data_IF_112250367899
#
_entry.id   IF_112250367899
#
_cell.length_a   1.000
_cell.length_b   1.000
_cell.length_c   1.000
_cell.angle_alpha   90.00
_cell.angle_beta   90.00
_cell.angle_gamma   90.00
#
_symmetry.space_group_name_H-M   'P 1'
#
loop_
_entity.id
_entity.type
_entity.pdbx_description
1 polymer ?
#
# COMPACT_ATOMS: atom_id res chain seq x y z
N UNK A 1 -3.99 19.54 -24.58
CA UNK A 1 -2.68 18.50 -24.94
C UNK A 1 -2.79 17.17 -25.36
N UNK A 2 -2.54 16.56 -26.44
CA UNK A 2 -2.83 15.08 -26.90
C UNK A 2 -1.69 14.43 -25.97
N UNK A 3 -2.28 13.69 -24.76
CA UNK A 3 -1.59 12.38 -24.16
C UNK A 3 -0.58 11.78 -25.51
N UNK A 4 0.56 11.73 -24.76
CA UNK A 4 1.25 10.79 -26.39
C UNK A 4 1.09 9.42 -25.49
N UNK A 5 1.26 8.66 -26.37
CA UNK A 5 1.03 6.82 -26.62
C UNK A 5 1.73 5.97 -25.42
N UNK A 6 2.79 6.52 -24.92
CA UNK A 6 3.37 6.15 -24.16
C UNK A 6 3.11 6.57 -22.38
N UNK A 7 2.60 7.71 -22.66
CA UNK A 7 2.04 8.16 -21.24
C UNK A 7 0.89 7.45 -20.63
N UNK A 8 -0.17 7.52 -21.90
CA UNK A 8 -1.34 6.46 -21.92
C UNK A 8 -0.90 4.90 -21.42
N UNK A 9 -0.22 4.91 -21.79
CA UNK A 9 0.27 3.20 -22.08
C UNK A 9 0.50 2.98 -19.92
N UNK A 10 1.46 3.83 -19.83
CA UNK A 10 1.97 3.77 -18.24
C UNK A 10 1.15 4.34 -17.41
N UNK A 11 0.27 4.70 -17.53
CA UNK A 11 -0.65 6.08 -17.16
C UNK A 11 -1.89 3.93 -16.36
N UNK A 12 -2.43 3.47 -17.63
CA UNK A 12 -3.42 2.41 -17.64
C UNK A 12 -2.26 0.97 -16.87
N UNK A 13 -0.90 1.14 -17.05
CA UNK A 13 -0.20 -0.46 -16.13
C UNK A 13 0.24 0.48 -15.16
N UNK A 14 0.05 1.22 -14.33
CA UNK A 14 -0.09 1.98 -13.11
C UNK A 14 -1.22 1.68 -12.50
N UNK A 15 -2.56 1.71 -13.37
CA UNK A 15 -3.70 1.71 -13.00
C UNK A 15 -3.88 0.03 -12.61
N UNK A 16 -3.33 -0.79 -13.35
CA UNK A 16 -4.02 -2.26 -13.31
C UNK A 16 -3.13 -2.80 -12.15
N UNK A 17 -1.63 -2.69 -11.80
CA UNK A 17 -1.18 -2.69 -10.82
C UNK A 17 -1.45 -2.19 -9.94
N UNK A 18 -2.12 -1.38 -9.37
CA UNK A 18 -2.89 -0.74 -8.08
C UNK A 18 -4.06 -2.01 -8.07
N UNK A 19 -4.72 -1.82 -8.94
CA UNK A 19 -6.28 -2.78 -9.11
C UNK A 19 -5.27 -4.54 -8.54
N UNK A 20 -4.43 -4.92 -9.09
CA UNK A 20 -3.41 -6.49 -8.86
C UNK A 20 -2.96 -6.20 -7.01
N UNK A 21 -2.66 -5.14 -6.58
CA UNK A 21 -2.43 -5.59 -5.31
C UNK A 21 -3.61 -6.21 -4.12
N UNK A 22 -5.07 -5.97 -5.07
CA UNK A 22 -6.47 -6.81 -4.21
C UNK A 22 -6.53 -7.80 -4.81
N UNK A 23 -5.87 -8.72 -5.58
CA UNK A 23 -6.43 -10.00 -6.39
C UNK A 23 -5.26 -11.00 -6.22
N UNK A 24 -5.87 -11.98 -6.03
CA UNK A 24 -4.81 -13.17 -5.87
C UNK A 24 -4.77 -14.00 -7.04
N UNK A 25 -3.43 -13.48 -7.86
CA UNK A 25 -3.25 -14.31 -9.03
C UNK A 25 -2.29 -15.52 -8.86
N UNK A 26 -2.46 -16.97 -9.33
CA UNK A 26 -3.50 -17.29 -10.50
C UNK A 26 -4.32 -18.02 -9.69
N UNK A 27 -5.83 -17.45 -10.39
CA UNK A 27 -7.07 -18.21 -10.08
C UNK A 27 -6.80 -19.43 -9.48
N UNK A 28 -7.77 -19.70 -8.14
CA UNK A 28 -7.88 -20.90 -7.54
C UNK A 28 -6.67 -21.27 -7.12
N UNK A 29 -5.30 -20.94 -6.90
CA UNK A 29 -4.14 -21.80 -6.94
C UNK A 29 -3.97 -21.57 -5.15
N UNK A 30 -3.21 -22.34 -4.71
CA UNK A 30 -3.10 -22.88 -3.50
C UNK A 30 -1.78 -21.73 -3.31
N UNK A 31 -2.27 -21.27 -1.72
CA UNK A 31 -1.53 -20.16 -1.29
C UNK A 31 0.51 -19.72 -1.30
N UNK A 32 0.80 -21.23 -1.22
CA UNK A 32 1.92 -21.21 -1.84
C UNK A 32 2.44 -21.05 -2.88
N UNK A 33 1.48 -21.73 -4.35
CA UNK A 33 1.41 -21.22 -5.41
C UNK A 33 1.20 -19.25 -5.71
N UNK A 34 0.32 -19.01 -5.23
CA UNK A 34 0.14 -17.41 -5.09
C UNK A 34 1.37 -16.50 -4.40
N UNK A 35 2.04 -17.01 -4.11
CA UNK A 35 3.46 -16.53 -3.04
C UNK A 35 4.60 -16.95 -4.21
N UNK A 36 4.95 -18.04 -4.33
CA UNK A 36 6.02 -18.73 -5.38
C UNK A 36 5.70 -17.64 -6.83
N UNK A 37 4.68 -17.65 -7.74
CA UNK A 37 4.07 -16.87 -8.99
C UNK A 37 3.72 -15.36 -8.61
N UNK A 38 3.84 -15.01 -7.67
CA UNK A 38 3.16 -13.62 -7.58
C UNK A 38 3.90 -11.88 -8.32
N UNK A 39 5.40 -12.81 -8.26
CA UNK A 39 6.42 -12.13 -9.21
C UNK A 39 6.06 -11.94 -10.86
N UNK A 40 6.06 -12.99 -11.38
CA UNK A 40 5.83 -13.07 -12.14
C UNK A 40 4.30 -13.15 -12.85
N UNK A 41 3.20 -13.77 -12.29
CA UNK A 41 2.08 -13.11 -12.85
C UNK A 41 1.66 -11.20 -12.69
N UNK A 42 2.23 -10.71 -11.62
CA UNK A 42 2.37 -8.87 -11.74
C UNK A 42 3.36 -8.44 -13.29
N UNK A 43 4.55 -8.69 -13.57
CA UNK A 43 5.55 -8.78 -14.58
C UNK A 43 4.44 -9.35 -16.10
N UNK A 44 3.39 -10.38 -15.60
CA UNK A 44 2.81 -10.72 -17.43
C UNK A 44 1.82 -9.54 -17.32
N UNK A 45 0.95 -9.05 -15.89
CA UNK A 45 -0.16 -8.04 -15.90
C UNK A 45 0.54 -6.61 -16.77
N UNK A 46 1.57 -6.37 -15.88
CA UNK A 46 2.36 -5.22 -16.48
C UNK A 46 2.73 -5.09 -17.98
N UNK A 47 3.20 -6.06 -18.89
CA UNK A 47 3.51 -6.13 -19.93
C UNK A 47 2.31 -6.42 -20.94
N UNK A 48 1.10 -7.48 -20.36
CA UNK A 48 -0.43 -7.21 -21.46
C UNK A 48 -0.78 -5.89 -21.37
N UNK A 49 -1.04 -4.75 -20.20
CA UNK A 49 -0.86 -3.62 -20.45
C UNK A 49 -0.47 -2.67 -20.92
N UNK A 50 0.81 -2.31 -21.39
CA UNK A 50 1.68 -2.09 -22.03
C UNK A 50 1.11 -1.91 -23.51
N UNK A 51 1.70 -3.35 -23.90
CA UNK A 51 1.40 -4.34 -25.07
C UNK A 51 -0.22 -4.16 -25.66
N UNK A 52 -1.36 -3.81 -24.64
CA UNK A 52 -3.09 -3.54 -25.08
C UNK A 52 -3.10 -2.05 -25.45
N UNK A 53 -2.02 -1.38 -24.51
CA UNK A 53 -2.07 0.38 -25.51
C UNK A 53 -0.98 0.83 -26.36
N UNK A 54 -0.95 -0.49 -27.27
CA UNK A 54 -0.21 -0.12 -28.55
C UNK A 54 1.14 0.17 -27.83
N UNK A 55 2.18 -0.42 -26.61
CA UNK A 55 3.31 -0.56 -26.91
C UNK A 55 4.21 -1.63 -27.52
N UNK A 56 5.02 -1.57 -28.53
CA UNK A 56 5.61 -2.62 -29.31
C UNK A 56 6.40 -3.34 -28.21
N UNK A 57 6.41 -4.82 -28.30
CA UNK A 57 7.16 -5.63 -27.62
C UNK A 57 8.40 -6.03 -27.63
N UNK A 58 9.28 -4.77 -28.78
CA UNK A 58 9.98 -4.64 -28.38
C UNK A 58 10.78 -4.11 -27.73
N UNK A 59 9.80 -3.19 -26.35
CA UNK A 59 10.45 -3.19 -25.26
C UNK A 59 10.14 -3.68 -24.03
N UNK A 60 9.66 -5.48 -24.62
CA UNK A 60 9.59 -5.99 -23.26
C UNK A 60 11.07 -7.04 -23.96
N UNK A 61 12.36 -7.11 -22.57
CA UNK A 61 13.42 -7.75 -22.82
C UNK A 61 13.10 -9.65 -23.20
N UNK A 62 13.80 -9.87 -23.72
CA UNK A 62 13.18 -11.07 -24.02
C UNK A 62 13.08 -12.33 -22.81
N UNK A 63 14.24 -11.81 -21.98
CA UNK A 63 14.75 -12.63 -20.55
C UNK A 63 13.28 -12.37 -19.92
N UNK A 64 12.19 -11.43 -19.76
CA UNK A 64 10.78 -10.96 -18.93
C UNK A 64 10.10 -11.72 -19.71
N UNK A 65 10.14 -12.03 -21.00
CA UNK A 65 9.16 -12.55 -21.77
C UNK A 65 9.24 -14.24 -21.65
N UNK A 66 10.87 -14.75 -21.72
CA UNK A 66 11.03 -16.24 -21.45
C UNK A 66 10.72 -16.39 -19.80
N UNK A 67 10.63 -15.65 -19.04
CA UNK A 67 10.01 -15.85 -17.57
C UNK A 67 8.63 -16.02 -17.54
N UNK A 68 7.84 -15.36 -18.13
CA UNK A 68 6.28 -15.31 -18.21
C UNK A 68 6.54 -17.04 -18.48
N UNK A 69 6.41 -17.18 -20.55
CA UNK A 69 6.57 -18.34 -20.78
C UNK A 69 7.29 -19.88 -19.78
N UNK A 70 7.99 -19.42 -18.65
CA UNK A 70 8.04 -20.60 -18.04
C UNK A 70 6.62 -20.96 -17.42
N UNK A 71 5.85 -20.50 -16.67
CA UNK A 71 4.53 -20.51 -16.28
C UNK A 71 4.21 -20.81 -17.32
N UNK A 72 3.38 -21.86 -17.52
CA UNK A 72 2.34 -21.91 -18.42
C UNK A 72 0.68 -21.63 -18.35
N UNK A 73 0.57 -21.29 -17.18
CA UNK A 73 -0.98 -21.04 -17.23
C UNK A 73 -0.92 -19.24 -17.28
N UNK A 74 0.38 -18.83 -16.55
CA UNK A 74 0.38 -17.13 -16.61
C UNK A 74 0.56 -16.90 -18.49
N UNK A 75 1.16 -17.65 -18.95
CA UNK A 75 1.83 -17.53 -20.60
C UNK A 75 0.41 -17.72 -21.35
N UNK A 76 0.04 -18.93 -20.75
CA UNK A 76 -1.88 -18.79 -21.08
C UNK A 76 -2.55 -17.66 -21.33
N UNK A 77 -2.65 -17.07 -20.06
CA UNK A 77 -3.48 -15.69 -19.19
C UNK A 77 -3.43 -14.88 -19.87
N UNK A 78 -1.47 -14.11 -20.24
CA UNK A 78 -1.43 -13.29 -21.32
C UNK A 78 -1.96 -13.02 -22.18
N UNK A 79 -1.81 -14.71 -23.02
CA UNK A 79 -2.15 -14.69 -24.86
C UNK A 79 -3.89 -14.54 -24.69
N UNK A 80 -4.78 -15.23 -24.08
CA UNK A 80 -5.97 -14.49 -23.66
C UNK A 80 -6.63 -12.98 -23.93
N UNK A 81 -5.53 -12.40 -22.81
CA UNK A 81 -5.58 -11.08 -22.78
C UNK A 81 -5.04 -9.99 -23.65
N UNK A 82 -4.49 -10.41 -24.91
CA UNK A 82 -3.91 -10.01 -25.81
C UNK A 82 -4.76 -10.89 -27.15
N UNK A 83 -5.86 -11.57 -27.11
CA UNK A 83 -6.40 -11.73 -28.46
C UNK A 83 -7.57 -10.80 -28.58
N UNK A 84 -8.19 -11.52 -29.30
CA UNK A 84 -9.68 -10.69 -29.68
C UNK A 84 -10.82 -11.47 -30.02
N UNK A 85 -11.96 -11.40 -29.07
CA UNK A 85 -12.18 -10.62 -27.83
C UNK A 85 -10.79 -10.82 -26.69
N UNK A 86 -10.65 -10.01 -25.85
CA UNK A 86 -9.74 -9.87 -24.78
C UNK A 86 -10.97 -10.77 -23.89
N UNK A 87 -9.93 -11.87 -23.35
CA UNK A 87 -10.59 -12.79 -22.21
C UNK A 87 -9.51 -13.36 -21.14
N UNK A 88 -10.35 -13.58 -20.08
CA UNK A 88 -9.32 -14.26 -18.78
C UNK A 88 -9.35 -13.01 -18.06
N UNK A 89 -8.21 -13.95 -16.61
CA UNK A 89 -8.45 -12.80 -15.14
C UNK A 89 -7.59 -12.11 -15.89
N UNK A 90 -6.34 -11.91 -16.64
CA UNK A 90 -5.89 -10.38 -16.60
C UNK A 90 -6.54 -9.94 -17.78
N UNK A 91 -7.23 -10.24 -18.78
CA UNK A 91 -8.18 -9.29 -19.56
C UNK A 91 -9.33 -8.41 -18.70
N UNK A 92 -10.29 -9.28 -17.39
CA UNK A 92 -10.43 -8.56 -16.91
C UNK A 92 -10.23 -7.42 -16.18
N UNK A 93 -8.80 -8.14 -14.98
CA UNK A 93 -8.13 -6.83 -14.88
C UNK A 93 -7.34 -5.43 -15.35
N UNK A 94 -7.29 -5.69 -16.67
CA UNK A 94 -7.10 -4.69 -17.57
C UNK A 94 -8.56 -3.81 -18.27
N UNK A 95 -9.47 -4.66 -18.65
CA UNK A 95 -10.68 -3.98 -18.27
C UNK A 95 -11.40 -3.14 -17.13
N UNK A 96 -11.08 -3.86 -16.04
CA UNK A 96 -11.48 -3.20 -14.85
C UNK A 96 -10.21 -1.73 -14.71
N UNK A 97 -8.94 -1.35 -15.35
CA UNK A 97 -8.51 -0.47 -14.90
C UNK A 97 -9.17 0.72 -16.18
N UNK A 98 -9.02 -0.38 -17.19
CA UNK A 98 -9.52 1.05 -18.38
C UNK A 98 -11.55 1.80 -17.84
N UNK A 99 -11.86 1.04 -16.95
CA UNK A 99 -13.09 1.24 -16.72
C UNK A 99 -12.72 1.99 -15.34
N UNK A 100 -11.77 2.35 -14.55
CA UNK A 100 -11.26 3.53 -13.90
C UNK A 100 -11.07 4.59 -14.39
N UNK A 101 -10.85 4.46 -15.63
CA UNK A 101 -10.58 5.49 -16.78
C UNK A 101 -11.62 6.46 -17.36
N UNK A 102 -12.98 6.02 -16.85
CA UNK A 102 -14.23 6.71 -17.09
C UNK A 102 -14.77 7.61 -15.41
N UNK A 103 -14.17 7.40 -14.71
CA UNK A 103 -13.95 8.78 -13.54
C UNK A 103 -13.32 9.74 -13.87
N UNK A 104 -14.33 10.84 -14.22
CA UNK A 104 -14.00 12.23 -14.43
C UNK A 104 -12.77 13.03 -13.99
N UNK A 105 -11.88 13.61 -14.50
CA UNK A 105 -11.00 14.69 -13.58
C UNK A 105 -11.55 14.93 -12.23
N UNK A 106 -13.07 15.78 -12.13
CA UNK A 106 -13.62 15.72 -10.64
C UNK A 106 -13.63 14.36 -9.78
N UNK A 107 -13.80 13.16 -10.49
CA UNK A 107 -13.62 12.20 -9.18
C UNK A 107 -11.58 11.62 -9.09
N UNK A 108 -11.05 12.51 -9.45
CA UNK A 108 -9.38 12.81 -9.70
C UNK A 108 -9.27 13.43 -8.66
N UNK A 109 -9.79 14.67 -8.52
CA UNK A 109 -9.15 15.51 -7.62
C UNK A 109 -9.75 14.99 -6.03
N UNK A 110 -11.01 14.42 -6.16
CA UNK A 110 -11.63 13.82 -5.51
C UNK A 110 -10.20 12.73 -4.17
N UNK A 111 -10.08 12.02 -5.23
CA UNK A 111 -8.80 11.27 -4.52
C UNK A 111 -7.25 12.00 -4.40
N UNK A 112 -7.11 13.34 -4.79
CA UNK A 112 -5.90 13.81 -4.46
C UNK A 112 -6.56 14.91 -3.36
N UNK A 113 -7.48 15.31 -3.37
CA UNK A 113 -8.01 16.14 -2.30
C UNK A 113 -8.55 15.09 -1.00
N UNK A 114 -8.39 14.01 -0.69
CA UNK A 114 -8.55 13.15 -0.18
C UNK A 114 -6.92 12.98 0.88
N UNK A 115 -6.82 14.08 1.86
CA UNK A 115 -5.29 13.48 2.63
C UNK A 115 -6.11 12.57 3.62
N UNK A 116 -5.23 11.15 3.13
CA UNK A 116 -5.83 10.04 4.20
C UNK A 116 -4.84 10.06 5.60
N UNK A 117 -3.72 10.78 5.18
CA UNK A 117 -2.75 10.76 6.29
C UNK A 117 -3.40 12.12 7.64
N UNK A 118 -4.60 13.21 6.73
CA UNK A 118 -5.01 14.33 7.87
C UNK A 118 -5.97 13.63 8.48
N UNK A 119 -7.04 13.05 7.32
CA UNK A 119 -8.17 12.25 8.05
C UNK A 119 -7.74 10.67 8.93
N UNK A 120 -6.32 10.17 9.00
CA UNK A 120 -6.01 9.27 9.96
C UNK A 120 -5.67 10.00 10.95
N UNK A 121 -5.16 11.03 10.88
CA UNK A 121 -4.90 11.78 12.34
C UNK A 121 -6.17 12.17 12.96
N UNK A 122 -7.20 12.45 12.37
CA UNK A 122 -8.18 13.23 13.14
C UNK A 122 -9.41 11.78 13.51
N UNK A 123 -8.80 10.74 12.75
CA UNK A 123 -9.15 9.52 13.55
C UNK A 123 -8.75 8.80 14.45
N UNK A 124 -7.26 9.24 14.48
CA UNK A 124 -6.91 8.50 15.84
C UNK A 124 -7.18 9.88 16.67
N UNK A 125 -7.28 11.08 16.87
CA UNK A 125 -7.64 11.76 17.13
C UNK A 125 -9.02 11.80 18.37
N UNK A 126 -10.09 11.52 17.39
CA UNK A 126 -11.62 10.89 17.93
C UNK A 126 -11.66 9.57 18.75
N UNK A 127 -10.91 8.26 17.91
CA UNK A 127 -11.13 7.28 18.52
C UNK A 127 -9.99 7.51 20.09
N UNK A 128 -9.76 8.11 20.49
CA UNK A 128 -8.21 8.47 21.77
C UNK A 128 -9.64 8.70 22.53
N UNK A 129 -9.91 10.07 21.93
CA UNK A 129 -10.97 10.78 22.78
C UNK A 129 -12.64 10.06 23.29
N UNK A 130 -12.99 9.13 22.46
CA UNK A 130 -14.42 8.26 22.93
C UNK A 130 -13.74 7.18 23.55
N UNK A 131 -12.57 6.63 23.54
CA UNK A 131 -12.11 5.40 24.15
C UNK A 131 -11.92 4.40 23.23
N UNK A 132 -12.15 4.33 22.10
CA UNK A 132 -12.56 3.12 21.12
C UNK A 132 -11.08 2.64 20.93
N UNK A 133 -9.74 3.70 20.59
CA UNK A 133 -8.29 3.53 20.64
C UNK A 133 -7.80 3.33 21.52
N UNK A 134 -7.31 2.25 22.46
CA UNK A 134 -6.68 2.14 23.79
C UNK A 134 -5.36 2.81 23.55
N UNK A 135 -5.20 3.23 24.37
CA UNK A 135 -3.39 4.10 24.68
C UNK A 135 -2.92 3.65 25.76
N UNK A 136 -1.61 3.34 25.46
CA UNK A 136 -0.47 2.78 26.63
C UNK A 136 -0.98 1.72 27.26
N UNK A 137 -1.69 0.91 26.96
CA UNK A 137 -1.89 -1.17 27.24
C UNK A 137 -1.54 -1.71 26.50
N UNK A 138 -1.38 -3.29 26.95
CA UNK A 138 -0.60 -3.71 26.12
C UNK A 138 -1.54 -4.37 25.31
N UNK A 139 -0.74 -4.56 23.68
CA UNK A 139 -1.91 -4.56 22.09
C UNK A 139 -1.95 -3.21 21.75
N UNK A 140 -1.79 -1.89 22.51
CA UNK A 140 -2.70 -0.57 21.75
C UNK A 140 -1.78 -0.19 20.54
N UNK A 141 -2.17 0.66 20.18
CA UNK A 141 -2.07 0.78 18.25
C UNK A 141 -1.04 2.61 18.74
N UNK A 142 -1.00 2.80 19.85
CA UNK A 142 -0.98 4.37 20.35
C UNK A 142 -0.19 4.01 21.57
N UNK A 143 0.60 4.37 21.39
CA UNK A 143 1.56 4.59 22.95
C UNK A 143 2.42 6.31 22.90
N UNK A 144 1.87 6.88 24.35
CA UNK A 144 2.72 7.96 24.30
C UNK A 144 4.28 7.79 25.02
N UNK A 145 5.23 7.82 24.34
CA UNK A 145 6.39 7.63 24.89
C UNK A 145 7.51 8.65 25.16
N UNK A 146 8.49 8.96 26.03
CA UNK A 146 9.47 9.79 26.25
C UNK A 146 9.63 10.96 24.88
N UNK A 147 9.79 10.50 24.03
CA UNK A 147 9.84 11.55 22.27
C UNK A 147 8.62 12.05 22.09
N UNK A 148 7.38 11.56 22.39
CA UNK A 148 6.23 12.22 21.52
C UNK A 148 4.98 10.81 21.15
N UNK A 149 4.73 10.57 20.54
CA UNK A 149 3.67 9.65 20.09
C UNK A 149 4.03 8.54 18.89
N UNK A 150 4.04 7.25 19.85
CA UNK A 150 4.11 5.85 19.23
C UNK A 150 2.84 5.89 18.10
N UNK A 151 3.04 5.79 17.00
CA UNK A 151 1.95 4.98 16.44
C UNK A 151 2.38 3.96 15.56
N UNK A 152 2.06 2.51 16.14
CA UNK A 152 2.25 0.96 15.89
C UNK A 152 1.86 0.60 14.43
N UNK A 153 2.54 0.89 13.55
CA UNK A 153 2.59 0.10 11.95
C UNK A 153 2.61 -1.64 12.24
N UNK A 154 2.28 -2.05 11.32
CA UNK A 154 1.38 -1.65 9.83
C UNK A 154 -0.02 -1.49 10.79
N UNK A 155 0.03 -2.16 12.38
CA UNK A 155 -1.30 -2.17 12.67
C UNK A 155 -2.42 -1.31 13.00
N UNK A 156 -2.06 0.50 13.15
CA UNK A 156 -2.84 0.93 13.37
C UNK A 156 -3.34 1.88 11.83
N UNK A 157 -2.74 1.94 11.39
CA UNK A 157 -2.88 2.31 9.53
C UNK A 157 -3.85 1.06 9.41
N UNK A 158 -3.82 -0.18 9.09
CA UNK A 158 -4.83 -1.16 8.57
C UNK A 158 -5.99 -1.16 9.35
N UNK A 159 -5.87 -0.95 10.62
CA UNK A 159 -7.26 -0.70 11.40
C UNK A 159 -8.10 0.57 10.93
N UNK A 160 -7.38 1.37 10.45
CA UNK A 160 -8.03 2.86 9.81
C UNK A 160 -9.02 1.83 8.12
N UNK A 161 -7.85 1.84 7.26
CA UNK A 161 -8.07 1.25 5.87
C UNK A 161 -7.32 -0.33 5.54
N UNK A 162 -7.45 -1.25 6.23
CA UNK A 162 -7.72 -2.43 5.73
C UNK A 162 -6.67 -2.27 4.35
N UNK A 163 -7.05 -2.10 3.10
CA UNK A 163 -7.04 -2.16 1.58
C UNK A 163 -6.11 -1.01 1.72
N UNK A 164 -6.08 -0.03 1.50
CA UNK A 164 -5.51 1.22 1.35
C UNK A 164 -4.38 1.60 2.84
N UNK A 165 -3.94 1.46 3.66
CA UNK A 165 -3.15 1.45 4.48
C UNK A 165 -1.32 2.06 4.29
N UNK A 166 -1.11 1.85 3.08
CA UNK A 166 -0.47 2.13 2.61
C UNK A 166 0.23 3.64 2.13
N UNK A 167 -0.67 3.90 1.66
CA UNK A 167 -1.07 5.37 1.26
C UNK A 167 -1.39 6.50 2.13
N UNK A 168 -2.05 5.74 3.32
CA UNK A 168 -2.09 6.34 4.50
C UNK A 168 -0.96 6.74 5.28
N UNK A 169 -0.22 5.48 5.26
CA UNK A 169 1.17 5.85 5.96
C UNK A 169 1.93 6.66 5.08
N UNK A 170 1.99 6.38 3.81
CA UNK A 170 2.69 7.38 2.76
C UNK A 170 2.42 9.05 2.83
N UNK A 171 1.35 9.36 2.77
CA UNK A 171 1.00 10.84 2.52
C UNK A 171 1.17 11.16 4.01
N UNK A 172 1.08 10.29 5.47
CA UNK A 172 1.27 10.88 6.34
C UNK A 172 3.02 11.47 7.05
N UNK A 173 3.51 10.15 6.26
CA UNK A 173 4.69 10.78 5.88
C UNK A 173 5.12 12.10 5.08
N UNK A 174 4.96 12.27 4.25
CA UNK A 174 4.62 13.23 3.42
C UNK A 174 3.91 14.36 4.18
N UNK A 175 3.63 14.75 5.17
CA UNK A 175 3.19 15.28 6.14
C UNK A 175 4.62 16.37 7.04
N UNK A 176 5.32 15.39 7.14
CA UNK A 176 6.89 15.75 7.25
C UNK A 176 6.40 15.64 9.04
N UNK A 177 5.48 15.14 9.77
CA UNK A 177 5.32 15.99 11.08
C UNK A 177 5.81 14.24 11.91
N UNK A 178 6.05 13.35 11.31
CA UNK A 178 7.13 12.20 11.77
C UNK A 178 8.51 12.96 12.05
N UNK A 179 9.16 11.56 13.08
CA UNK A 179 10.89 12.01 13.59
C UNK A 179 11.25 10.98 13.17
N UNK A 180 12.04 11.33 11.83
CA UNK A 180 12.88 10.06 11.32
C UNK A 180 14.09 10.03 12.20
N UNK A 181 14.77 8.99 12.32
CA UNK A 181 16.39 8.68 13.13
C UNK A 181 16.85 7.81 12.03
N UNK A 182 18.11 8.26 11.46
CA UNK A 182 19.14 7.62 10.35
C UNK A 182 18.61 7.61 9.78
N UNK A 183 17.64 8.27 9.13
CA UNK A 183 16.94 8.47 7.75
C UNK A 183 15.57 7.49 7.73
N UNK A 184 14.97 6.86 8.62
CA UNK A 184 14.06 5.58 8.67
C UNK A 184 13.27 6.58 9.56
N UNK A 185 12.21 6.63 8.88
CA UNK A 185 10.94 6.78 9.64
C UNK A 185 10.13 5.74 10.82
N UNK A 186 10.62 4.89 10.56
CA UNK A 186 10.21 3.25 11.24
C UNK A 186 11.04 2.90 12.44
N UNK A 187 10.37 3.16 13.16
CA UNK A 187 11.54 2.85 14.44
C UNK A 187 11.30 1.73 15.42
N UNK A 188 12.16 1.04 16.22
CA UNK A 188 11.69 -0.29 17.13
C UNK A 188 11.69 0.35 18.62
N UNK A 189 10.78 0.00 19.61
CA UNK A 189 10.72 -0.04 21.12
C UNK A 189 10.65 -0.83 21.35
N UNK A 190 11.97 -1.69 22.45
CA UNK A 190 11.88 -2.89 23.03
C UNK A 190 9.99 -2.58 24.46
N UNK A 191 9.93 -3.86 24.38
CA UNK A 191 8.91 -3.93 25.52
C UNK A 191 9.38 -4.27 27.09
N UNK A 192 10.16 -3.71 28.21
CA UNK A 192 10.50 -4.07 29.08
C UNK A 192 9.84 -5.23 29.85
N UNK A 193 11.26 -6.14 30.66
CA UNK A 193 10.67 -7.18 31.23
C UNK A 193 9.95 -8.27 30.34
N UNK A 194 9.91 -8.28 28.61
CA UNK A 194 9.61 -9.24 27.45
C UNK A 194 10.44 -9.58 27.19
N UNK A 195 11.59 -9.97 26.97
CA UNK A 195 12.52 -10.63 26.14
C UNK A 195 12.50 -10.79 24.31
N UNK A 196 12.71 -10.02 23.91
CA UNK A 196 12.55 -10.28 22.50
C UNK A 196 11.22 -9.55 22.00
N UNK A 197 10.73 -9.23 22.41
CA UNK A 197 9.27 -8.41 22.37
C UNK A 197 9.88 -6.93 22.55
N UNK A 198 9.29 -6.19 20.68
CA UNK A 198 9.45 -4.90 20.64
C UNK A 198 8.09 -4.72 19.62
N UNK A 199 8.10 -3.78 19.83
CA UNK A 199 6.70 -2.83 18.78
C UNK A 199 7.62 -1.80 17.35
N UNK A 200 6.90 -1.89 16.46
CA UNK A 200 7.31 -1.16 15.76
C UNK A 200 6.11 0.47 14.85
N UNK A 201 6.79 1.36 14.43
CA UNK A 201 5.90 2.46 14.07
C UNK A 201 6.58 3.84 14.03
N UNK A 202 5.62 4.60 13.49
CA UNK A 202 6.52 5.91 13.32
C UNK A 202 6.19 6.99 14.67
N UNK A 203 6.97 7.52 14.53
CA UNK A 203 7.02 8.35 15.83
C UNK A 203 7.09 10.12 15.63
N UNK A 204 6.04 10.74 16.07
CA UNK A 204 4.92 12.11 16.51
C UNK A 204 5.51 12.80 17.33
N UNK A 205 6.78 13.86 17.13
CA UNK A 205 7.01 14.66 18.48
C UNK A 205 6.19 15.47 19.09
N UNK A 206 5.11 16.34 18.39
CA UNK A 206 3.84 17.27 18.73
C UNK A 206 2.73 16.26 19.36
N UNK A 207 2.74 15.69 20.34
CA UNK A 207 2.04 15.29 21.04
C UNK A 207 0.38 15.76 21.44
N UNK A 208 0.16 17.39 21.70
CA UNK A 208 -0.56 18.43 21.31
C UNK A 208 -1.84 17.73 19.82
N UNK A 209 -0.93 17.30 18.77
CA UNK A 209 -1.36 16.61 17.73
C UNK A 209 -2.62 15.89 17.74
N UNK A 210 -2.64 14.79 19.17
CA UNK A 210 -3.82 14.18 19.76
C UNK A 210 -4.24 13.93 20.90
N UNK A 211 -3.61 14.48 21.75
CA UNK A 211 -4.12 14.63 22.86
C UNK A 211 -3.92 15.94 22.98
N UNK A 212 -5.54 16.57 23.44
CA UNK A 212 -5.87 17.79 24.46
C UNK A 212 -5.36 17.62 26.03
N UNK A 213 -5.12 16.36 26.60
CA UNK A 213 -4.89 16.16 27.44
C UNK A 213 -3.82 14.88 27.65
N UNK A 214 -2.60 14.70 27.54
CA UNK A 214 -1.72 13.66 27.25
C UNK A 214 -1.94 12.21 28.69
N UNK A 215 -1.71 11.39 28.18
CA UNK A 215 -1.50 10.61 29.26
C UNK A 215 0.11 10.02 29.63
N UNK A 216 0.01 9.80 30.91
CA UNK A 216 1.63 9.50 31.43
C UNK A 216 2.55 8.78 30.27
N UNK A 217 3.41 9.29 30.01
CA UNK A 217 4.82 8.47 28.97
C UNK A 217 4.99 6.67 29.98
N UNK A 218 4.78 6.36 28.59
CA UNK A 218 4.58 4.56 28.92
C UNK A 218 6.31 4.13 28.73
N UNK A 219 6.66 4.33 30.38
CA UNK A 219 7.77 3.54 30.67
C UNK A 219 8.21 2.03 30.36
N UNK A 220 7.45 1.11 30.27
CA UNK A 220 7.35 0.02 29.40
C UNK A 220 7.62 -0.19 28.01
N UNK A 221 8.07 0.70 27.59
CA UNK A 221 8.49 0.78 25.97
C UNK A 221 9.95 2.16 26.36
N UNK A 222 11.08 0.95 25.68
CA UNK A 222 12.26 1.26 25.82
C UNK A 222 12.44 1.90 24.55
N UNK A 223 13.23 3.13 23.94
CA UNK A 223 13.40 2.87 22.05
C UNK A 223 14.60 1.92 22.28
N UNK A 224 14.93 0.92 20.93
CA UNK A 224 15.95 0.13 20.39
C UNK A 224 16.70 1.43 19.93
N UNK A 225 18.44 1.29 20.39
CA UNK A 225 18.81 2.28 20.09
C UNK A 225 19.56 1.85 18.23
#
# INVERSE_FOLDING_TARGET
>A
MMETAPEHALELARRVLTLRQGVYLPPGASAEDIYRLRDVWTYAVLVTALRGAGMDVACVPPMGMAWIEADAECARSMRLALAEPPTGVIAELIARACATEMCTPAARQEHESARPGEMFIEWLREGIKSGEIAVNVPGAKVHVVEDGVLIVSPGAFKEFDAIHWQAVLDDLLAMEIHVARDGSPMRCWNVRDRDGAFVRGVLIANVSLLFDSPPYVNTALEEAI
#
